data_IF_630696862615
#
_entry.id   IF_630696862615
#
_cell.length_a   1.000
_cell.length_b   1.000
_cell.length_c   1.000
_cell.angle_alpha   90.00
_cell.angle_beta   90.00
_cell.angle_gamma   90.00
#
_symmetry.space_group_name_H-M   'P 1'
#
loop_
_entity.id
_entity.type
_entity.pdbx_description
1 polymer ?
#
# COMPACT_ATOMS: atom_id res chain seq x y z
N UNK A 1 -1.46 0.00 8.09
CA UNK A 1 -1.94 -0.96 7.05
C UNK A 1 -1.17 -0.84 5.76
N UNK A 2 -0.67 -2.38 5.42
CA UNK A 2 -0.09 -2.51 4.15
C UNK A 2 1.44 -1.71 4.18
N UNK A 3 1.60 -1.81 5.40
CA UNK A 3 3.31 -0.84 5.19
C UNK A 3 3.95 -1.88 4.47
N UNK A 4 3.75 -3.15 4.45
CA UNK A 4 4.85 -4.06 3.37
C UNK A 4 3.87 -4.82 2.72
N UNK A 5 4.95 -4.84 1.03
CA UNK A 5 4.76 -4.87 0.12
C UNK A 5 5.50 -6.13 -0.10
N UNK A 6 5.36 -6.86 -1.23
CA UNK A 6 6.18 -7.88 -2.06
C UNK A 6 6.22 -7.54 -3.53
N UNK A 7 7.12 -7.65 -3.70
CA UNK A 7 7.00 -7.29 -5.48
C UNK A 7 8.40 -8.05 -6.01
N UNK A 8 8.52 -9.64 -6.23
CA UNK A 8 9.29 -10.74 -6.74
C UNK A 8 8.43 -11.19 -7.43
N UNK A 9 8.64 -11.13 -8.95
CA UNK A 9 8.44 -11.63 -9.82
C UNK A 9 8.69 -12.62 -10.64
N UNK A 10 8.43 -13.93 -10.80
CA UNK A 10 9.46 -14.74 -10.98
C UNK A 10 9.31 -15.64 -11.87
N UNK A 11 7.73 -16.06 -11.94
CA UNK A 11 6.96 -16.71 -13.59
C UNK A 11 6.74 -16.24 -14.09
N UNK A 12 5.83 -14.83 -14.09
CA UNK A 12 5.20 -14.58 -14.68
C UNK A 12 7.00 -13.53 -16.38
N UNK A 13 6.65 -13.92 -17.61
CA UNK A 13 7.54 -13.34 -18.77
C UNK A 13 7.36 -12.14 -18.31
N UNK A 14 6.08 -11.27 -18.27
CA UNK A 14 5.64 -9.80 -18.85
C UNK A 14 4.46 -9.17 -17.67
N UNK A 15 4.55 -7.90 -17.24
CA UNK A 15 3.91 -7.18 -16.46
C UNK A 15 2.78 -6.81 -17.41
N UNK A 16 1.62 -7.23 -17.33
CA UNK A 16 0.24 -6.95 -18.48
C UNK A 16 -0.94 -6.11 -17.71
N UNK A 17 -1.00 -5.20 -18.87
CA UNK A 17 -2.14 -4.29 -18.52
C UNK A 17 -3.28 -4.39 -19.55
N UNK A 18 -4.01 -4.65 -19.86
CA UNK A 18 -4.82 -5.40 -20.77
C UNK A 18 -3.74 -5.68 -22.18
N UNK A 19 -3.92 -4.99 -23.05
CA UNK A 19 -3.38 -5.57 -24.28
C UNK A 19 -2.08 -4.67 -24.32
N UNK A 20 -1.48 -3.93 -22.86
CA UNK A 20 0.37 -3.42 -23.14
C UNK A 20 0.90 -3.98 -21.98
N UNK A 21 2.05 -4.26 -22.52
CA UNK A 21 2.59 -5.36 -21.82
C UNK A 21 4.59 -5.00 -22.08
N UNK A 22 5.07 -5.45 -20.90
CA UNK A 22 6.51 -5.19 -20.40
C UNK A 22 7.39 -6.01 -20.22
N UNK A 23 8.55 -6.67 -20.92
CA UNK A 23 9.07 -7.76 -20.41
C UNK A 23 9.63 -7.63 -19.04
N UNK A 24 9.51 -8.62 -18.15
CA UNK A 24 10.25 -8.38 -16.51
C UNK A 24 11.57 -8.90 -16.72
N UNK A 25 12.33 -9.01 -17.57
CA UNK A 25 13.58 -9.52 -17.64
C UNK A 25 14.22 -8.04 -17.41
N UNK A 26 13.44 -6.99 -18.03
CA UNK A 26 14.32 -5.46 -18.17
C UNK A 26 14.33 -4.96 -16.70
N UNK A 27 13.76 -5.17 -15.78
CA UNK A 27 13.45 -5.03 -14.30
C UNK A 27 14.15 -5.95 -13.62
N UNK A 28 15.68 -5.73 -12.87
CA UNK A 28 16.42 -6.66 -12.05
C UNK A 28 15.30 -6.30 -10.61
N UNK A 29 14.84 -4.65 -9.92
CA UNK A 29 14.32 -4.62 -9.05
C UNK A 29 13.04 -5.31 -8.51
N UNK A 30 12.27 -6.15 -9.31
CA UNK A 30 10.91 -7.13 -9.69
C UNK A 30 11.29 -8.73 -8.80
N UNK A 31 12.81 -8.09 -7.99
CA UNK A 31 12.92 -9.65 -7.66
C UNK A 31 12.87 -9.29 -5.52
N UNK A 32 12.46 -9.03 -5.25
CA UNK A 32 12.19 -8.32 -3.61
C UNK A 32 10.80 -8.82 -3.25
N UNK A 33 11.19 -9.75 -2.41
CA UNK A 33 10.43 -10.54 -1.64
C UNK A 33 8.98 -9.64 -0.74
N UNK A 34 9.83 -8.63 -0.21
CA UNK A 34 9.22 -7.76 1.02
C UNK A 34 10.09 -6.25 0.69
N UNK A 35 8.98 -5.24 0.67
CA UNK A 35 9.69 -3.78 1.17
C UNK A 35 9.24 -3.23 2.18
N UNK A 36 9.61 -3.19 3.00
CA UNK A 36 9.28 -1.85 4.24
C UNK A 36 8.73 -0.57 4.21
N UNK A 37 7.48 -0.25 3.93
CA UNK A 37 6.80 1.64 3.56
C UNK A 37 7.61 2.41 4.66
N UNK A 38 7.63 1.64 5.60
CA UNK A 38 8.65 2.66 6.98
C UNK A 38 10.47 2.70 6.66
N UNK A 39 10.91 2.33 5.63
CA UNK A 39 11.73 2.50 5.48
C UNK A 39 11.85 3.70 3.82
N UNK A 40 11.09 3.98 3.77
CA UNK A 40 10.93 5.55 2.59
C UNK A 40 11.84 4.60 1.32
N UNK A 41 11.80 3.52 0.85
CA UNK A 41 12.71 3.19 -0.24
C UNK A 41 11.85 3.09 -1.38
N UNK A 42 12.79 2.93 -2.65
CA UNK A 42 12.17 2.87 -3.87
C UNK A 42 11.31 1.50 -4.34
N UNK A 43 9.82 1.17 -4.07
CA UNK A 43 9.18 0.45 -4.69
C UNK A 43 9.12 0.82 -6.21
N UNK A 44 8.30 -0.41 -6.95
CA UNK A 44 7.83 -0.21 -8.36
C UNK A 44 6.63 -0.10 -8.37
N UNK A 45 6.10 0.66 -9.11
CA UNK A 45 4.88 1.40 -9.80
C UNK A 45 5.40 1.15 -11.34
N UNK A 46 3.80 1.31 -12.19
CA UNK A 46 3.93 1.42 -13.43
C UNK A 46 2.91 2.88 -13.06
N UNK A 47 3.39 3.61 -14.27
CA UNK A 47 2.95 5.05 -14.27
C UNK A 47 2.67 5.24 -15.79
N UNK A 48 2.20 6.39 -16.40
CA UNK A 48 1.97 6.47 -17.43
C UNK A 48 3.30 7.02 -18.45
N UNK A 49 3.43 6.58 -19.89
CA UNK A 49 4.91 6.82 -20.31
C UNK A 49 4.66 8.77 -21.13
N UNK A 50 5.77 9.03 -21.52
CA UNK A 50 5.33 10.59 -21.98
C UNK A 50 4.79 10.56 -22.40
N UNK A 51 4.23 10.29 -23.63
CA UNK A 51 3.06 10.00 -24.69
C UNK A 51 1.71 9.90 -24.30
N UNK A 52 1.97 9.50 -23.06
CA UNK A 52 0.67 8.86 -22.10
C UNK A 52 -0.48 7.65 -22.99
N UNK A 53 0.37 7.08 -23.88
CA UNK A 53 -0.05 6.01 -24.60
C UNK A 53 0.33 4.40 -24.27
N UNK A 54 1.42 4.45 -23.39
CA UNK A 54 1.69 3.22 -23.09
C UNK A 54 2.12 3.60 -21.41
N UNK A 55 2.73 2.46 -20.63
CA UNK A 55 2.93 2.66 -19.18
C UNK A 55 4.74 2.59 -19.18
N UNK A 56 5.06 2.75 -17.89
CA UNK A 56 6.88 2.38 -17.82
C UNK A 56 6.46 2.11 -16.47
N UNK A 57 7.75 0.77 -15.97
CA UNK A 57 7.64 0.78 -14.84
C UNK A 57 8.72 1.22 -13.96
N UNK A 58 8.80 1.79 -13.47
CA UNK A 58 9.61 2.83 -12.29
C UNK A 58 9.90 2.65 -11.11
N UNK A 59 10.79 2.96 -10.65
CA UNK A 59 11.32 3.03 -8.78
C UNK A 59 10.33 4.15 -8.21
N UNK A 60 9.85 4.44 -7.35
CA UNK A 60 9.27 5.40 -6.71
C UNK A 60 9.95 5.21 -4.91
N UNK A 61 9.84 6.90 -4.07
CA UNK A 61 10.54 6.53 -3.54
C UNK A 61 8.67 6.18 -2.47
N UNK A 62 8.87 5.39 -1.83
CA UNK A 62 7.02 4.80 -0.82
C UNK A 62 7.18 5.89 0.47
N UNK A 63 6.03 6.70 0.25
CA UNK A 63 5.61 7.89 1.00
C UNK A 63 5.53 9.05 0.75
N UNK A 64 4.61 9.59 0.31
CA UNK A 64 4.08 11.38 -0.78
C UNK A 64 4.28 12.10 0.64
N UNK A 65 5.65 12.98 -0.30
CA UNK A 65 5.75 14.27 0.25
C UNK A 65 5.30 15.20 -0.72
N UNK A 66 4.61 15.91 0.24
CA UNK A 66 3.85 17.37 -0.09
C UNK A 66 4.56 18.32 -0.93
N UNK A 67 4.08 18.72 -2.28
CA UNK A 67 5.06 19.75 -2.63
C UNK A 67 5.59 20.95 -1.74
N UNK A 68 5.54 21.49 -0.57
CA UNK A 68 5.43 22.57 0.31
C UNK A 68 6.56 22.34 0.87
N UNK A 69 7.33 21.00 0.99
CA UNK A 69 8.51 20.53 1.63
C UNK A 69 9.59 20.76 1.07
N UNK A 70 10.28 21.83 1.43
CA UNK A 70 11.89 22.28 1.30
C UNK A 70 12.63 21.48 0.62
N UNK A 71 12.99 20.64 1.95
CA UNK A 71 14.33 19.56 1.54
C UNK A 71 14.25 18.71 2.67
N UNK A 72 15.05 17.99 2.69
CA UNK A 72 15.04 16.30 3.35
C UNK A 72 14.97 16.68 4.89
N UNK A 73 15.82 17.54 5.35
CA UNK A 73 15.49 17.75 6.84
C UNK A 73 13.85 18.37 7.29
N UNK A 74 13.51 19.18 6.08
CA UNK A 74 11.82 19.40 6.22
C UNK A 74 10.71 17.78 6.35
N UNK A 75 11.71 16.85 5.55
CA UNK A 75 10.66 15.57 5.78
C UNK A 75 11.16 15.12 6.62
N UNK A 76 12.15 14.83 7.02
CA UNK A 76 12.89 14.19 8.35
C UNK A 76 11.07 14.70 9.40
N UNK A 77 11.22 16.21 9.56
CA UNK A 77 10.45 16.27 10.29
C UNK A 77 8.84 16.21 10.16
N UNK A 78 8.39 15.93 8.78
CA UNK A 78 7.49 15.96 8.98
C UNK A 78 7.37 14.29 8.98
N UNK A 79 7.90 13.53 8.73
CA UNK A 79 7.84 11.99 9.21
C UNK A 79 7.83 11.70 10.16
N UNK A 80 8.85 11.78 10.98
CA UNK A 80 9.17 11.82 12.68
C UNK A 80 7.91 12.67 13.89
N UNK A 81 8.00 13.35 13.32
CA UNK A 81 7.67 14.51 14.06
C UNK A 81 9.16 15.12 14.67
N UNK A 82 8.89 16.65 15.31
CA UNK A 82 10.05 17.30 15.81
C UNK A 82 9.66 18.23 17.42
N UNK A 83 10.69 18.21 18.06
CA UNK A 83 10.10 19.48 19.24
C UNK A 83 10.77 21.08 18.44
N UNK A 84 9.60 21.84 18.26
CA UNK A 84 10.02 23.00 18.47
C UNK A 84 10.65 23.21 19.44
N UNK A 85 11.55 25.22 19.37
CA UNK A 85 12.60 26.17 19.70
C UNK A 85 11.55 26.10 21.30
N UNK A 86 10.59 25.98 21.27
CA UNK A 86 9.85 26.50 22.97
C UNK A 86 9.51 24.95 23.35
N UNK A 87 9.89 23.46 22.69
CA UNK A 87 10.32 22.43 23.40
C UNK A 87 8.58 21.61 23.23
N UNK A 88 7.71 22.25 22.24
CA UNK A 88 6.61 21.67 22.25
C UNK A 88 6.86 20.60 20.91
N UNK A 89 6.06 19.49 21.26
CA UNK A 89 5.94 18.04 20.47
C UNK A 89 5.32 18.73 18.72
N UNK A 90 5.70 18.40 18.10
CA UNK A 90 4.83 18.34 16.59
C UNK A 90 4.73 16.77 15.99
N UNK A 91 3.75 16.12 15.97
CA UNK A 91 2.97 14.65 15.45
C UNK A 91 4.03 14.98 13.84
N UNK A 92 4.36 13.66 14.01
CA UNK A 92 4.86 13.09 12.46
C UNK A 92 3.48 12.90 11.87
N UNK A 93 3.79 12.89 10.45
CA UNK A 93 2.52 12.47 9.46
C UNK A 93 3.09 11.46 8.52
N UNK A 94 2.27 10.03 8.38
CA UNK A 94 2.56 8.79 7.52
C UNK A 94 1.87 9.37 6.31
N UNK A 95 2.69 9.28 5.27
CA UNK A 95 2.09 9.30 3.95
C UNK A 95 2.26 8.09 2.82
N UNK A 96 2.47 7.11 4.00
CA UNK A 96 2.89 5.84 2.79
C UNK A 96 1.60 5.11 2.07
N UNK A 97 0.14 5.52 2.47
CA UNK A 97 -0.77 5.35 2.54
C UNK A 97 -2.03 6.57 2.48
N UNK A 98 -2.86 6.61 0.99
CA UNK A 98 -4.08 7.35 1.17
C UNK A 98 -5.27 6.72 1.34
N UNK A 99 -6.30 7.81 2.47
CA UNK A 99 -7.25 7.09 2.91
C UNK A 99 -8.36 7.37 1.47
N UNK A 100 -8.84 6.47 0.64
CA UNK A 100 -9.44 6.46 -0.40
C UNK A 100 -11.00 7.68 -0.20
N UNK A 101 -11.75 7.77 1.27
CA UNK A 101 -12.56 8.63 1.40
C UNK A 101 -11.91 10.07 1.74
N UNK A 102 -10.59 10.44 1.84
CA UNK A 102 -9.43 11.56 1.66
C UNK A 102 -9.45 11.94 0.93
N UNK A 103 -9.13 11.44 -0.10
CA UNK A 103 -8.52 11.80 -1.65
C UNK A 103 -8.36 13.12 -1.82
N UNK A 104 -9.80 13.71 -2.09
CA UNK A 104 -9.90 14.91 -2.73
C UNK A 104 -10.02 16.08 -1.05
N UNK A 105 -10.54 15.36 -0.26
CA UNK A 105 -11.16 16.44 1.22
C UNK A 105 -10.33 15.70 2.35
N UNK A 106 -10.07 16.09 3.42
CA UNK A 106 -9.68 15.46 4.33
C UNK A 106 -10.94 15.35 5.30
N UNK A 107 -10.57 14.92 7.21
CA UNK A 107 -11.84 14.38 7.78
C UNK A 107 -12.11 16.22 8.20
N UNK A 108 -11.52 16.88 7.73
CA UNK A 108 -11.93 18.42 8.78
C UNK A 108 -13.07 19.14 7.58
N UNK A 109 -13.21 18.87 6.24
CA UNK A 109 -13.20 19.21 5.37
C UNK A 109 -12.64 20.27 4.38
N UNK A 110 -11.46 20.25 4.37
CA UNK A 110 -10.56 21.03 4.03
C UNK A 110 -10.00 19.76 2.61
N UNK A 111 -9.49 21.20 1.56
CA UNK A 111 -8.62 19.98 0.31
C UNK A 111 -7.54 18.92 0.95
N UNK A 112 -7.47 18.14 0.56
CA UNK A 112 -6.27 16.91 0.77
C UNK A 112 -5.07 17.38 0.43
N UNK A 113 -4.12 17.00 1.12
CA UNK A 113 -2.50 16.77 0.51
C UNK A 113 -2.49 16.22 -0.82
N UNK A 114 -3.67 15.30 -1.14
CA UNK A 114 -3.55 13.98 -2.33
C UNK A 114 -4.45 14.54 -3.16
N UNK A 115 -5.04 16.17 -3.07
CA UNK A 115 -5.88 15.90 -4.14
C UNK A 115 -5.32 16.34 -5.57
N UNK A 116 -4.53 16.98 -5.73
CA UNK A 116 -4.19 17.01 -7.18
C UNK A 116 -3.34 16.06 -7.85
N UNK A 117 -2.68 14.74 -6.77
CA UNK A 117 -1.88 13.77 -7.46
C UNK A 117 -2.80 13.20 -7.50
N UNK A 118 -4.01 12.92 -6.82
CA UNK A 118 -5.62 12.08 -7.50
C UNK A 118 -6.23 12.78 -8.73
N UNK A 119 -6.16 13.65 -9.06
CA UNK A 119 -6.52 13.63 -10.51
C UNK A 119 -5.50 13.94 -11.28
N UNK A 120 -4.13 13.83 -11.50
CA UNK A 120 -3.03 14.13 -12.05
C UNK A 120 -2.02 12.91 -11.93
N UNK A 121 -1.75 12.66 -11.29
CA UNK A 121 -0.56 11.62 -11.19
C UNK A 121 -1.21 10.40 -10.34
N UNK A 122 -1.84 9.40 -10.80
CA UNK A 122 -2.40 8.65 -10.97
C UNK A 122 -1.43 7.22 -11.51
N UNK A 123 -1.40 6.22 -10.39
CA UNK A 123 -0.27 5.42 -11.22
C UNK A 123 -0.96 4.06 -10.38
N UNK A 124 -0.18 2.72 -10.67
CA UNK A 124 -0.38 1.19 -10.01
C UNK A 124 1.09 1.22 -9.49
N UNK A 125 0.64 0.75 -7.57
CA UNK A 125 1.69 -0.14 -7.48
C UNK A 125 1.46 -1.30 -7.63
N UNK A 126 2.48 -1.76 -8.02
CA UNK A 126 3.13 -3.63 -8.39
C UNK A 126 3.17 -4.00 -6.94
N UNK A 127 2.02 -5.31 -7.08
CA UNK A 127 1.71 -6.10 -5.41
C UNK A 127 2.06 -7.24 -5.95
N UNK A 128 2.98 -8.57 -5.45
CA UNK A 128 2.61 -9.65 -5.70
C UNK A 128 1.88 -10.59 -4.09
N UNK A 129 1.76 -9.91 -3.34
CA UNK A 129 1.54 -9.96 -1.92
C UNK A 129 1.64 -8.62 -0.75
N UNK A 130 0.83 -8.46 -0.04
CA UNK A 130 1.27 -8.01 1.34
C UNK A 130 1.00 -8.51 2.04
N UNK A 131 1.20 -7.68 3.71
CA UNK A 131 1.14 -8.42 5.24
C UNK A 131 0.66 -7.52 5.70
N UNK A 132 -0.10 -7.88 6.66
CA UNK A 132 -0.88 -7.73 8.18
C UNK A 132 -0.69 -8.97 8.63
N UNK A 133 -1.46 -8.12 9.95
CA UNK A 133 -1.57 -8.45 11.25
C UNK A 133 -2.92 -8.38 11.83
N UNK A 134 -2.86 -9.98 12.53
CA UNK A 134 -4.40 -10.14 12.80
C UNK A 134 -4.16 -10.17 14.70
N UNK A 135 -5.06 -9.52 15.29
CA UNK A 135 -4.84 -9.07 16.73
C UNK A 135 -5.72 -9.89 17.31
N UNK A 136 -5.37 -10.87 18.15
CA UNK A 136 -6.16 -11.89 18.71
C UNK A 136 -5.89 -11.75 20.17
N UNK A 137 -7.15 -11.46 21.02
CA UNK A 137 -7.20 -11.19 22.40
C UNK A 137 -7.34 -12.34 23.00
N UNK A 138 -6.41 -13.33 24.00
CA UNK A 138 -6.57 -14.25 24.52
C UNK A 138 -7.45 -13.84 25.83
N UNK A 139 -8.31 -14.80 26.21
CA UNK A 139 -9.47 -14.85 27.84
C UNK A 139 -8.25 -15.42 28.65
N UNK A 140 -8.95 -13.74 30.03
CA UNK A 140 -8.13 -14.43 31.22
C UNK A 140 -8.75 -15.42 31.60
N UNK A 141 -7.52 -16.43 32.07
CA UNK A 141 -8.44 -17.70 32.83
C UNK A 141 -9.02 -17.49 34.36
N UNK A 142 -9.11 -16.76 34.72
CA UNK A 142 -10.08 -16.48 35.95
C UNK A 142 -11.30 -15.46 35.70
N UNK A 143 -11.36 -14.59 34.55
CA UNK A 143 -12.51 -13.72 34.67
C UNK A 143 -13.12 -14.63 33.47
N UNK A 144 -12.72 -15.47 32.39
CA UNK A 144 -12.93 -15.18 30.99
C UNK A 144 -13.57 -14.18 29.83
N UNK A 145 -12.89 -12.35 30.59
CA UNK A 145 -13.03 -11.99 29.73
C UNK A 145 -11.53 -11.85 29.12
N UNK A 146 -12.37 -11.39 27.86
CA UNK A 146 -11.20 -10.81 27.05
C UNK A 146 -9.53 -9.87 27.59
N UNK A 147 -8.08 -10.35 27.35
CA UNK A 147 -7.04 -9.22 27.84
C UNK A 147 -6.87 -8.34 27.10
N UNK A 148 -6.68 -7.01 27.54
CA UNK A 148 -6.43 -5.92 26.69
C UNK A 148 -5.29 -5.85 25.68
N UNK A 149 -4.48 -7.04 26.18
CA UNK A 149 -3.36 -6.91 25.25
C UNK A 149 -3.68 -8.12 24.25
N UNK A 150 -3.52 -7.41 22.76
CA UNK A 150 -3.70 -8.31 21.78
C UNK A 150 -2.01 -9.08 21.41
N UNK A 151 -2.36 -10.84 21.32
CA UNK A 151 -1.44 -11.27 20.68
C UNK A 151 -1.61 -10.88 18.88
N UNK A 152 -0.68 -10.93 18.16
CA UNK A 152 -0.36 -10.01 16.69
C UNK A 152 0.22 -11.48 16.08
N UNK A 153 -0.31 -12.34 14.81
CA UNK A 153 -0.60 -12.82 14.16
C UNK A 153 -0.51 -12.31 12.17
N UNK A 154 0.85 -12.38 11.69
CA UNK A 154 1.80 -12.02 10.87
C UNK A 154 0.46 -13.20 9.55
N UNK A 155 -0.06 -12.07 8.70
CA UNK A 155 -0.78 -13.10 7.46
C UNK A 155 0.19 -12.03 6.43
N UNK A 156 0.65 -13.35 5.54
CA UNK A 156 0.57 -13.04 3.59
C UNK A 156 -0.70 -12.95 3.24
N UNK A 157 -1.05 -11.80 2.43
CA UNK A 157 -2.38 -12.15 1.58
C UNK A 157 -1.34 -11.78 0.32
N UNK A 158 -2.31 -12.17 -0.75
CA UNK A 158 -1.97 -12.39 -2.16
C UNK A 158 -3.56 -12.77 -3.20
N UNK A 159 -3.71 -12.38 -4.60
CA UNK A 159 -4.80 -12.85 -5.16
C UNK A 159 -4.42 -14.16 -5.73
N UNK A 160 -5.82 -14.71 -5.57
CA UNK A 160 -5.53 -16.42 -6.30
C UNK A 160 -5.56 -16.08 -7.71
N UNK A 161 -4.73 -17.25 -8.40
CA UNK A 161 -4.14 -17.86 -9.33
C UNK A 161 -3.76 -16.25 -10.26
N UNK A 162 -2.97 -15.48 -9.57
CA UNK A 162 -2.52 -14.14 -10.32
C UNK A 162 -1.11 -14.23 -9.33
N UNK A 163 0.15 -13.99 -10.10
CA UNK A 163 1.67 -14.02 -9.65
C UNK A 163 1.80 -12.91 -8.58
N UNK A 164 0.92 -11.22 -9.71
CA UNK A 164 0.83 -10.22 -9.30
C UNK A 164 -0.60 -9.60 -9.64
N UNK A 165 -0.42 -8.49 -9.20
CA UNK A 165 -2.03 -7.80 -8.99
C UNK A 165 -1.78 -6.23 -8.88
N UNK A 166 -2.41 -5.03 -8.74
CA UNK A 166 -2.13 -3.62 -8.65
C UNK A 166 -3.23 -3.26 -7.51
N UNK A 167 -2.67 -2.28 -6.67
CA UNK A 167 -3.16 -2.12 -5.85
C UNK A 167 -2.96 -0.09 -6.32
N UNK A 168 -4.01 0.63 -6.55
CA UNK A 168 -4.43 2.20 -7.06
C UNK A 168 -3.24 2.62 -5.99
N UNK A 169 -2.07 3.74 -6.69
CA UNK A 169 -1.40 4.93 -5.75
C UNK A 169 -1.66 5.87 -6.84
N UNK A 170 -1.27 7.33 -5.98
CA UNK A 170 -0.93 8.09 -6.45
C UNK A 170 0.46 8.55 -5.88
N UNK A 171 1.25 9.17 -6.73
CA UNK A 171 2.43 10.00 -6.39
C UNK A 171 2.75 11.20 -7.37
N UNK A 172 3.75 11.81 -6.69
CA UNK A 172 3.80 13.17 -6.86
C UNK A 172 5.74 13.81 -6.85
N UNK A 173 5.99 14.44 -7.83
CA UNK A 173 7.51 14.84 -7.94
C UNK A 173 7.47 15.93 -6.75
N UNK A 174 8.65 15.59 -5.65
CA UNK A 174 8.99 16.49 -4.47
C UNK A 174 10.45 16.98 -5.30
N UNK A 175 10.85 18.27 -5.57
CA UNK A 175 12.44 18.90 -5.57
C UNK A 175 12.42 19.72 -4.27
N UNK A 176 14.13 18.44 -3.89
CA UNK A 176 14.66 18.96 -2.61
C UNK A 176 15.35 20.86 -3.72
N UNK A 177 14.89 21.64 -2.80
CA UNK A 177 15.08 23.32 -2.86
C UNK A 177 16.83 23.14 -2.45
N UNK A 178 17.11 22.64 -1.93
CA UNK A 178 18.55 22.57 -0.97
C UNK A 178 19.82 22.18 -2.38
N UNK A 179 19.16 20.83 -2.84
CA UNK A 179 20.07 20.19 -4.01
C UNK A 179 19.74 20.45 -5.07
N UNK A 180 18.58 20.80 -5.49
CA UNK A 180 17.56 20.44 -7.10
C UNK A 180 17.41 18.87 -7.46
N UNK A 181 17.51 18.30 -6.75
CA UNK A 181 17.22 16.74 -6.94
C UNK A 181 15.54 16.80 -7.22
N UNK A 182 14.93 15.93 -8.26
CA UNK A 182 14.08 15.41 -8.43
C UNK A 182 13.55 14.02 -7.98
N UNK A 183 12.41 13.55 -7.13
CA UNK A 183 12.06 12.69 -6.34
C UNK A 183 10.63 12.50 -6.94
N UNK A 184 10.04 11.58 -7.35
CA UNK A 184 8.32 11.05 -7.54
C UNK A 184 8.94 9.98 -6.35
N UNK A 185 7.94 10.13 -5.43
CA UNK A 185 7.06 9.76 -4.80
C UNK A 185 5.67 8.86 -4.29
N UNK A 186 5.68 8.49 -3.98
CA UNK A 186 3.81 7.72 -3.81
C UNK A 186 3.31 6.83 -2.82
N UNK A 187 2.17 7.43 -3.03
CA UNK A 187 1.20 6.71 -1.49
C UNK A 187 -0.03 5.86 -2.35
N UNK A 188 0.35 4.18 -1.65
CA UNK A 188 -1.21 3.47 -1.90
C UNK A 188 -2.63 4.02 -1.58
N UNK A 189 -3.33 3.89 -2.48
CA UNK A 189 -4.77 4.40 -1.46
C UNK A 189 -5.24 2.98 -1.18
N UNK A 190 -6.16 3.42 -0.40
CA UNK A 190 -6.42 2.17 1.20
C UNK A 190 -7.93 2.54 0.91
N UNK A 191 -8.87 1.80 1.57
CA UNK A 191 -10.21 1.21 1.58
C UNK A 191 -11.03 0.60 2.52
N UNK A 192 -12.04 0.63 3.09
CA UNK A 192 -12.52 -0.28 3.81
C UNK A 192 -12.40 -2.18 3.25
N UNK A 193 -12.13 -2.69 4.81
CA UNK A 193 -11.79 -4.05 4.07
C UNK A 193 -12.90 -4.52 3.98
N UNK A 194 -12.60 -5.73 3.18
CA UNK A 194 -13.82 -6.84 2.80
C UNK A 194 -13.51 -7.97 3.42
N UNK A 195 -14.66 -8.58 3.83
CA UNK A 195 -15.09 -9.88 4.97
C UNK A 195 -13.49 -10.57 5.47
N UNK A 196 -12.73 -10.54 4.50
CA UNK A 196 -11.51 -11.64 4.40
C UNK A 196 -10.52 -10.53 5.27
N UNK A 197 -10.23 -9.23 4.57
CA UNK A 197 -9.32 -8.66 5.29
C UNK A 197 -9.86 -7.94 7.11
N UNK A 198 -11.52 -7.77 6.78
CA UNK A 198 -11.47 -7.56 8.57
C UNK A 198 -11.50 -8.85 9.68
N UNK A 199 -11.46 -9.88 9.16
CA UNK A 199 -10.72 -10.84 10.04
C UNK A 199 -9.14 -10.64 10.03
N UNK A 200 -7.96 -10.71 8.97
CA UNK A 200 -6.80 -10.23 8.99
C UNK A 200 -6.36 -9.20 10.17
N UNK A 201 -7.04 -7.96 8.97
CA UNK A 201 -6.38 -6.38 9.93
C UNK A 201 -7.60 -6.24 10.81
N UNK A 202 -8.14 -6.52 11.46
CA UNK A 202 -9.32 -6.97 12.86
C UNK A 202 -9.38 -5.38 13.58
N UNK A 203 -8.53 -4.54 13.20
CA UNK A 203 -8.09 -3.72 14.63
C UNK A 203 -8.52 -2.06 13.72
N UNK A 204 -7.89 -2.02 12.63
CA UNK A 204 -8.46 -0.45 12.03
C UNK A 204 -9.38 -1.18 10.67
N UNK A 205 -9.70 -2.41 9.95
CA UNK A 205 -10.80 -2.70 9.08
C UNK A 205 -10.31 -1.98 7.53
N UNK A 206 -9.39 -1.95 7.34
CA UNK A 206 -9.09 -1.36 5.85
C UNK A 206 -8.33 -2.48 5.09
N UNK A 207 -7.91 -2.23 3.84
CA UNK A 207 -7.26 -3.00 2.66
C UNK A 207 -6.66 -2.05 1.84
N UNK A 208 -5.21 -2.25 1.07
CA UNK A 208 -5.09 -1.45 -0.02
C UNK A 208 -6.35 -1.91 -1.03
N UNK A 209 -6.63 -0.72 -2.25
CA UNK A 209 -7.80 -0.44 -2.91
C UNK A 209 -7.06 -1.27 -4.36
N UNK A 210 -7.05 -2.63 -4.12
CA UNK A 210 -6.85 -3.86 -5.07
C UNK A 210 -7.68 -3.20 -6.47
N UNK A 211 -6.98 -3.45 -7.77
CA UNK A 211 -7.78 -3.28 -8.72
C UNK A 211 -7.55 -4.33 -9.94
N UNK A 212 -8.96 -4.91 -10.65
CA UNK A 212 -8.38 -5.80 -11.88
C UNK A 212 -8.40 -5.01 -12.76
N UNK A 213 -7.90 -6.04 -13.95
CA UNK A 213 -7.44 -4.83 -15.15
C UNK A 213 -7.91 -4.18 -15.40
N UNK A 214 -9.17 -4.29 -16.04
CA UNK A 214 -10.42 -2.58 -16.01
C UNK A 214 -10.23 -1.66 -15.34
N UNK A 215 -10.10 -2.00 -13.93
CA UNK A 215 -10.13 -0.66 -13.16
C UNK A 215 -8.96 -0.36 -13.09
N UNK A 216 -7.58 -1.14 -13.06
CA UNK A 216 -6.76 -0.45 -12.86
C UNK A 216 -5.97 0.06 -14.32
N UNK A 217 -6.72 0.02 -16.22
CA UNK A 217 -6.29 0.69 -17.11
C UNK A 217 -7.26 2.31 -16.58
N UNK A 218 -8.50 2.11 -16.60
CA UNK A 218 -8.99 2.94 -16.32
C UNK A 218 -8.74 4.02 -15.28
N UNK A 219 -8.43 3.46 -14.15
CA UNK A 219 -7.53 4.18 -13.25
C UNK A 219 -6.25 4.89 -13.09
N UNK A 220 -5.33 4.52 -14.52
CA UNK A 220 -4.31 4.93 -14.73
C UNK A 220 -3.91 5.84 -15.80
N UNK A 221 -5.57 5.76 -17.07
CA UNK A 221 -5.42 6.43 -18.44
C UNK A 221 -6.98 6.84 -18.66
N UNK A 222 -7.48 6.61 -18.29
CA UNK A 222 -9.25 7.44 -18.20
C UNK A 222 -9.12 9.21 -17.61
N UNK A 223 -10.00 9.55 -18.34
CA UNK A 223 -10.26 11.03 -18.08
C UNK A 223 -11.40 10.98 -17.00
N UNK A 224 -10.83 10.86 -15.71
CA UNK A 224 -11.77 10.63 -14.81
C UNK A 224 -12.14 12.27 -14.10
N UNK A 225 -13.20 12.45 -13.59
CA UNK A 225 -13.69 13.27 -12.37
C UNK A 225 -13.38 12.71 -11.62
N UNK A 226 -13.50 13.37 -10.58
CA UNK A 226 -13.20 13.57 -8.64
C UNK A 226 -14.09 12.30 -8.54
N UNK A 227 -15.28 12.30 -8.80
CA UNK A 227 -16.69 11.58 -8.48
C UNK A 227 -15.84 10.09 -8.99
N UNK A 228 -15.55 9.57 -10.42
CA UNK A 228 -15.18 8.27 -10.70
C UNK A 228 -13.73 7.79 -10.01
N UNK A 229 -13.28 8.97 -10.06
CA UNK A 229 -11.64 8.56 -9.03
C UNK A 229 -11.77 8.53 -7.90
N UNK A 230 -12.62 9.09 -6.86
CA UNK A 230 -13.13 8.31 -5.58
C UNK A 230 -13.90 6.64 -5.77
N UNK A 231 -14.97 6.70 -7.03
CA UNK A 231 -15.40 5.19 -6.69
C UNK A 231 -14.41 3.75 -7.12
N UNK A 232 -13.82 4.63 -8.19
CA UNK A 232 -12.58 3.24 -8.11
C UNK A 232 -12.08 3.33 -7.04
N UNK A 233 -10.99 4.24 -6.34
CA UNK A 233 -10.44 4.13 -5.17
C UNK A 233 -11.32 3.71 -3.85
N UNK A 234 -12.39 3.61 -3.69
CA UNK A 234 -13.17 2.73 -2.20
C UNK A 234 -13.57 1.24 -3.12
N UNK A 235 -13.15 1.02 -4.26
CA UNK A 235 -13.43 -0.50 -4.86
C UNK A 235 -13.03 -1.24 -3.94
N UNK A 236 -13.34 -2.78 -3.74
CA UNK A 236 -13.54 -3.73 -3.02
C UNK A 236 -13.17 -5.32 -3.64
N UNK A 237 -11.78 -5.22 -3.59
CA UNK A 237 -11.56 -6.36 -4.13
C UNK A 237 -12.36 -7.47 -3.92
N UNK A 238 -12.98 -8.91 -4.32
CA UNK A 238 -13.35 -9.84 -4.15
C UNK A 238 -13.10 -10.51 -2.99
N UNK A 239 -13.38 -10.94 -1.78
CA UNK A 239 -12.68 -11.90 -0.86
C UNK A 239 -12.41 -13.24 -1.34
N UNK A 240 -13.31 -13.70 -2.22
CA UNK A 240 -13.65 -15.25 -2.58
C UNK A 240 -12.04 -15.66 -3.32
N UNK A 241 -11.96 -14.01 -4.29
CA UNK A 241 -10.62 -14.00 -5.16
C UNK A 241 -9.20 -13.56 -4.19
N UNK A 242 -9.67 -13.69 -3.35
CA UNK A 242 -8.04 -13.41 -2.50
C UNK A 242 -7.69 -14.58 -1.52
N UNK A 243 -6.41 -14.83 -0.81
CA UNK A 243 -5.88 -15.95 -0.12
C UNK A 243 -4.82 -14.98 0.84
N UNK A 244 -5.20 -15.41 2.22
CA UNK A 244 -4.41 -15.50 3.43
C UNK A 244 -4.09 -16.23 4.05
N UNK A 245 -2.67 -16.81 4.03
CA UNK A 245 -2.03 -17.29 4.86
C UNK A 245 -1.51 -17.08 6.14
N UNK A 246 -1.40 -17.49 7.37
CA UNK A 246 -0.13 -17.02 8.59
C UNK A 246 1.13 -17.77 7.78
N UNK A 247 2.14 -16.83 8.77
CA UNK A 247 3.71 -16.73 8.41
C UNK A 247 4.10 -16.49 9.76
N UNK A 248 5.64 -16.80 10.06
CA UNK A 248 6.24 -16.44 11.15
C UNK A 248 6.32 -15.45 11.65
N UNK A 249 6.27 -15.00 12.58
CA UNK A 249 6.63 -13.39 13.32
C UNK A 249 7.85 -12.94 13.00
N UNK A 250 9.05 -13.67 13.14
CA UNK A 250 10.36 -13.33 12.72
C UNK A 250 10.36 -12.97 10.83
N UNK A 251 9.38 -13.15 10.33
CA UNK A 251 9.12 -13.29 8.09
C UNK A 251 9.98 -11.83 7.68
N UNK A 252 10.63 -10.82 8.64
CA UNK A 252 10.92 -9.48 8.17
C UNK A 252 12.74 -9.93 7.75
N UNK A 253 12.82 -11.41 9.12
CA UNK A 253 14.52 -11.51 8.44
C UNK A 253 14.92 -12.59 8.05
N UNK A 254 13.82 -13.00 7.20
CA UNK A 254 14.42 -14.62 6.20
C UNK A 254 14.03 -13.97 4.94
N UNK A 255 14.59 -15.07 4.64
CA UNK A 255 14.94 -14.96 2.40
C UNK A 255 13.62 -15.22 1.84
N UNK A 256 12.55 -15.83 2.84
CA UNK A 256 11.54 -16.53 2.08
C UNK A 256 10.26 -16.20 2.89
N UNK A 257 9.77 -15.03 3.01
CA UNK A 257 9.05 -13.94 4.04
C UNK A 257 7.53 -14.32 4.35
N UNK A 258 7.13 -14.72 2.74
CA UNK A 258 5.64 -15.24 2.64
C UNK A 258 5.75 -17.09 2.77
N UNK A 259 6.46 -17.43 3.82
CA UNK A 259 6.59 -19.35 3.56
C UNK A 259 5.11 -19.54 4.96
N UNK A 260 4.65 -20.24 4.39
CA UNK A 260 3.29 -20.52 5.50
C UNK A 260 3.61 -21.44 6.55
N UNK A 261 3.31 -20.81 7.66
CA UNK A 261 3.73 -20.91 9.07
C UNK A 261 2.23 -21.27 10.11
N UNK A 262 1.92 -22.35 10.49
CA UNK A 262 0.47 -22.75 11.07
C UNK A 262 0.82 -22.58 12.82
N UNK A 263 -0.45 -22.22 13.26
CA UNK A 263 -0.22 -20.94 14.45
C UNK A 263 -1.63 -22.22 15.56
N UNK A 264 -1.21 -23.30 16.29
CA UNK A 264 -2.31 -24.03 16.79
C UNK A 264 -3.60 -23.46 17.45
N UNK A 265 -3.10 -22.40 18.14
CA UNK A 265 -4.19 -21.49 19.15
C UNK A 265 -4.62 -20.63 18.01
N UNK A 266 -4.60 -20.38 16.97
CA UNK A 266 -5.43 -19.36 15.93
C UNK A 266 -6.24 -19.90 15.20
N UNK A 267 -7.61 -19.23 15.28
CA UNK A 267 -8.89 -19.70 14.93
C UNK A 267 -8.47 -19.47 13.29
N UNK A 268 -8.92 -20.46 12.67
CA UNK A 268 -9.26 -20.41 11.51
C UNK A 268 -9.88 -19.24 10.63
N UNK A 269 -9.15 -18.68 9.35
CA UNK A 269 -10.29 -17.29 8.62
C UNK A 269 -11.47 -17.87 8.03
N UNK A 270 -12.58 -17.52 8.73
CA UNK A 270 -13.70 -18.05 7.53
C UNK A 270 -14.05 -17.57 6.50
N UNK A 271 -14.31 -18.29 5.52
CA UNK A 271 -13.85 -17.73 4.44
C UNK A 271 -15.50 -17.68 3.77
N UNK A 272 -16.43 -16.31 3.57
CA UNK A 272 -17.63 -16.62 2.72
C UNK A 272 -17.67 -17.48 1.72
N UNK A 273 -18.88 -18.15 2.18
CA UNK A 273 -18.92 -19.11 0.91
C UNK A 273 -19.94 -18.60 -0.23
#
# INVERSE_FOLDING_TARGET
MCYYNGQKVSRAEFIKLLQLEKAVKKYDFLNRAIHNGFAYGPIAVLKRDINETNFDIVQMEWGFLPPYLKNREAVAKFRNGYKDEQGKWHIGYTTLNAKAENLFNNEKGNPSIYADAARKHRCLVLSTGFYEWRHVFPLNKKTGQPLKTSIKYPYYISVKDQEYFYMAGIYQEWTDKDTGEIVRTVAVTTAEANPLMQQVHNSKKRMPTILNDDLAYEWMFGDLNDDRITEIALSQYPAKQMDACTIAKEFLATLEPSTPFNYEDLPAIEYAI
#
